data_IF_512113753195
#
_entry.id   IF_512113753195
#
_cell.length_a   1.000
_cell.length_b   1.000
_cell.length_c   1.000
_cell.angle_alpha   90.00
_cell.angle_beta   90.00
_cell.angle_gamma   90.00
#
_symmetry.space_group_name_H-M   'P 1'
#
loop_
_entity.id
_entity.type
_entity.pdbx_description
1 polymer ?
#
# COMPACT_ATOMS: atom_id res chain seq x y z
N UNK A 1 22.21 34.34 -32.83
CA UNK A 1 22.67 33.65 -34.22
C UNK A 1 22.20 31.74 -33.17
N UNK A 2 21.06 31.20 -33.48
CA UNK A 2 20.53 29.82 -32.63
C UNK A 2 21.19 28.63 -33.33
N UNK A 3 21.40 27.54 -32.63
CA UNK A 3 21.52 26.51 -34.22
C UNK A 3 20.27 25.99 -34.37
N UNK A 4 20.17 25.57 -35.45
CA UNK A 4 18.99 24.97 -35.79
C UNK A 4 19.36 23.22 -35.54
N UNK A 5 18.56 23.01 -35.66
CA UNK A 5 18.30 21.53 -35.55
C UNK A 5 17.85 20.12 -36.39
N UNK A 6 18.51 19.53 -36.78
CA UNK A 6 17.62 18.71 -38.47
C UNK A 6 17.11 17.73 -37.61
N UNK A 7 15.62 17.74 -38.43
CA UNK A 7 14.37 17.11 -37.97
C UNK A 7 14.83 14.88 -38.69
N UNK A 8 14.55 14.42 -37.11
CA UNK A 8 14.41 12.89 -37.93
C UNK A 8 13.54 12.44 -38.88
N UNK A 9 14.25 11.18 -39.68
CA UNK A 9 12.77 11.13 -40.87
C UNK A 9 12.34 9.96 -39.55
N UNK A 10 10.54 9.90 -39.88
CA UNK A 10 9.47 9.14 -39.40
C UNK A 10 9.99 7.89 -40.79
N UNK A 11 10.03 6.31 -40.23
CA UNK A 11 9.86 5.78 -40.72
C UNK A 11 9.18 4.55 -40.14
N UNK A 12 8.19 4.04 -40.54
CA UNK A 12 7.64 2.69 -40.27
C UNK A 12 7.82 1.68 -41.42
N UNK A 13 8.40 0.31 -40.94
CA UNK A 13 7.99 -0.58 -41.58
C UNK A 13 7.89 -2.19 -40.72
N UNK A 14 6.73 -2.81 -40.88
CA UNK A 14 6.92 -3.92 -40.80
C UNK A 14 6.49 -4.48 -42.33
N UNK A 15 6.57 -5.66 -42.69
CA UNK A 15 6.00 -6.46 -43.30
C UNK A 15 6.93 -7.70 -43.39
N UNK A 16 6.53 -9.05 -42.84
CA UNK A 16 6.08 -10.48 -43.11
C UNK A 16 5.22 -11.47 -42.45
N UNK A 17 3.73 -11.50 -43.07
CA UNK A 17 3.04 -12.94 -43.02
C UNK A 17 4.04 -13.58 -43.34
N UNK A 18 4.19 -14.99 -43.04
CA UNK A 18 4.27 -16.19 -44.26
C UNK A 18 3.43 -17.13 -43.65
N UNK A 19 2.34 -17.87 -44.79
CA UNK A 19 1.45 -18.89 -44.79
C UNK A 19 2.25 -20.02 -44.34
N UNK A 20 1.92 -21.49 -43.38
CA UNK A 20 2.35 -22.44 -43.45
C UNK A 20 0.85 -23.27 -43.86
N UNK A 21 0.77 -23.70 -44.89
CA UNK A 21 -0.38 -24.84 -45.45
C UNK A 21 -0.29 -26.24 -44.43
N UNK A 22 -1.23 -26.29 -43.91
CA UNK A 22 -1.66 -27.46 -43.82
C UNK A 22 -1.59 -29.20 -44.28
N UNK A 23 -1.66 -30.12 -43.34
CA UNK A 23 -1.89 -31.47 -43.40
C UNK A 23 -1.53 -31.83 -42.63
N UNK A 24 -2.99 -32.08 -41.65
CA UNK A 24 -3.87 -33.81 -41.89
C UNK A 24 -3.22 -34.72 -40.80
N UNK A 25 -4.02 -34.80 -39.65
CA UNK A 25 -3.56 -36.41 -38.79
C UNK A 25 -3.92 -36.44 -37.30
N UNK A 26 -5.42 -36.62 -37.35
CA UNK A 26 -5.99 -37.25 -36.11
C UNK A 26 -6.63 -38.46 -36.73
N UNK A 27 -6.76 -39.46 -35.81
CA UNK A 27 -6.66 -39.74 -34.55
C UNK A 27 -6.32 -40.96 -34.20
N UNK A 28 -5.94 -40.94 -32.67
CA UNK A 28 -6.46 -42.18 -32.08
C UNK A 28 -6.83 -41.73 -30.35
N UNK A 29 -7.91 -42.35 -29.77
CA UNK A 29 -8.64 -42.59 -28.96
C UNK A 29 -8.62 -43.76 -27.69
N UNK A 30 -7.87 -43.92 -27.09
CA UNK A 30 -7.91 -45.12 -26.12
C UNK A 30 -6.40 -44.63 -25.26
N UNK A 31 -6.24 -44.79 -23.64
CA UNK A 31 -7.42 -44.78 -22.67
C UNK A 31 -6.70 -44.21 -21.46
N UNK A 32 -7.53 -43.97 -20.67
CA UNK A 32 -6.86 -44.74 -19.07
C UNK A 32 -5.62 -43.95 -18.43
N UNK A 33 -5.21 -42.68 -17.71
CA UNK A 33 -4.67 -42.78 -16.74
C UNK A 33 -5.38 -41.67 -15.80
N UNK A 34 -6.37 -41.48 -15.19
CA UNK A 34 -7.10 -40.42 -14.02
C UNK A 34 -5.89 -40.09 -12.99
N UNK A 35 -5.05 -39.44 -13.14
CA UNK A 35 -4.48 -38.57 -11.81
C UNK A 35 -5.21 -37.88 -10.99
N UNK A 36 -5.63 -38.20 -10.04
CA UNK A 36 -6.57 -37.85 -8.93
C UNK A 36 -5.47 -36.81 -8.11
N UNK A 37 -5.92 -35.87 -7.89
CA UNK A 37 -4.78 -34.99 -7.04
C UNK A 37 -5.12 -35.35 -5.66
N UNK A 38 -3.75 -35.91 -5.42
CA UNK A 38 -3.89 -35.90 -3.62
C UNK A 38 -4.14 -34.86 -2.52
N UNK A 39 -5.74 -35.59 -1.84
CA UNK A 39 -6.16 -34.51 -1.06
C UNK A 39 -4.94 -33.93 0.34
N UNK A 40 -3.74 -34.05 0.11
CA UNK A 40 -3.15 -33.50 1.71
C UNK A 40 -2.22 -32.62 0.59
N UNK A 41 -2.73 -32.02 -0.39
CA UNK A 41 -1.70 -30.69 -0.70
C UNK A 41 -2.84 -29.68 -0.67
N UNK A 42 -4.06 -29.93 -0.61
CA UNK A 42 -5.18 -28.30 -0.57
C UNK A 42 -5.22 -27.34 0.42
N UNK A 43 -4.47 -28.16 1.88
CA UNK A 43 -4.81 -27.36 3.02
C UNK A 43 -3.38 -26.08 3.18
N UNK A 44 -1.93 -26.08 2.41
CA UNK A 44 -0.79 -25.85 2.19
C UNK A 44 -1.19 -24.27 1.23
N UNK A 45 -1.82 -24.96 0.41
CA UNK A 45 -2.22 -23.60 -0.98
C UNK A 45 -3.19 -22.72 -0.66
N UNK A 46 -4.02 -22.86 0.53
CA UNK A 46 -5.11 -22.44 0.97
C UNK A 46 -4.78 -21.56 1.83
N UNK A 47 -3.63 -21.00 2.64
CA UNK A 47 -3.23 -20.54 3.44
C UNK A 47 -2.35 -19.14 2.80
N UNK A 48 -1.52 -19.54 1.48
CA UNK A 48 -0.71 -18.61 0.91
C UNK A 48 -1.66 -17.42 -0.18
N UNK A 49 -3.12 -17.72 -0.62
CA UNK A 49 -3.95 -17.52 -1.12
C UNK A 49 -4.35 -16.67 -0.90
N UNK A 50 -4.40 -16.07 0.19
CA UNK A 50 -5.23 -15.07 0.84
C UNK A 50 -4.54 -14.17 1.07
N UNK A 51 -3.16 -14.05 1.39
CA UNK A 51 -2.02 -12.94 0.95
C UNK A 51 -2.08 -12.32 -0.34
N UNK A 52 -2.95 -13.29 -1.55
CA UNK A 52 -1.85 -12.87 -3.12
C UNK A 52 -3.32 -11.94 -3.97
N UNK A 53 -3.90 -11.45 -3.04
CA UNK A 53 -5.13 -10.28 -3.82
C UNK A 53 -5.38 -8.69 -3.30
N UNK A 54 -4.78 -8.46 -2.47
CA UNK A 54 -5.33 -6.61 -2.65
C UNK A 54 -4.50 -6.18 -3.63
N UNK A 55 -5.14 -6.29 -4.83
CA UNK A 55 -4.73 -5.53 -5.98
C UNK A 55 -4.14 -3.59 -5.43
N UNK A 56 -3.14 -3.48 -5.00
CA UNK A 56 -2.53 -2.25 -5.25
C UNK A 56 -3.43 -0.67 -5.92
N UNK A 57 -4.19 -0.40 -6.28
CA UNK A 57 -4.96 0.03 -6.95
C UNK A 57 -4.28 1.62 -6.74
N UNK A 58 -3.60 2.08 -6.07
CA UNK A 58 -3.33 3.71 -5.97
C UNK A 58 -1.99 3.55 -5.92
N UNK A 59 -1.39 4.46 -6.56
CA UNK A 59 -0.22 4.73 -7.22
C UNK A 59 0.49 5.93 -6.60
N UNK A 60 1.87 5.69 -5.69
CA UNK A 60 2.45 6.66 -5.31
C UNK A 60 3.57 7.28 -6.18
N UNK A 61 3.76 8.32 -6.95
CA UNK A 61 4.61 8.94 -7.79
C UNK A 61 5.86 9.99 -7.39
N UNK A 62 6.44 9.94 -7.05
CA UNK A 62 8.00 10.37 -6.62
C UNK A 62 9.02 10.61 -6.96
N UNK A 63 9.38 11.96 -6.75
CA UNK A 63 10.27 12.18 -7.60
C UNK A 63 11.70 12.89 -6.59
N UNK A 64 12.64 12.07 -6.91
CA UNK A 64 13.81 12.17 -5.45
C UNK A 64 15.24 12.65 -6.45
N UNK A 65 16.10 13.22 -5.38
CA UNK A 65 17.23 13.49 -6.38
C UNK A 65 18.50 12.17 -6.33
N UNK A 66 19.59 11.97 -6.52
CA UNK A 66 19.86 10.69 -7.51
C UNK A 66 20.54 10.61 -6.25
N UNK A 67 21.06 11.22 -4.59
CA UNK A 67 21.99 10.57 -3.71
C UNK A 67 20.70 9.98 -3.02
N UNK A 68 19.21 10.12 -2.88
CA UNK A 68 18.71 9.77 -1.75
C UNK A 68 17.84 8.59 -2.35
N UNK A 69 18.14 8.59 -4.78
CA UNK A 69 17.99 7.18 -4.98
C UNK A 69 18.52 6.50 -4.47
N UNK A 70 19.80 6.84 -5.01
CA UNK A 70 20.98 5.79 -4.20
C UNK A 70 20.92 4.92 -2.66
N UNK A 71 20.58 5.82 -1.75
CA UNK A 71 20.29 5.38 -0.49
C UNK A 71 19.06 4.20 -0.15
N UNK A 72 17.95 4.70 -0.90
CA UNK A 72 16.60 4.26 -1.35
C UNK A 72 16.94 2.38 -1.62
N UNK A 73 17.85 2.63 -2.69
CA UNK A 73 18.32 1.49 -3.62
C UNK A 73 19.11 0.72 -3.04
N UNK A 74 20.36 1.13 -2.24
CA UNK A 74 21.34 0.49 -0.94
C UNK A 74 20.18 -0.23 0.25
N UNK A 75 19.41 0.39 1.05
CA UNK A 75 18.23 -0.03 1.91
C UNK A 75 17.56 -0.83 1.41
N UNK A 76 17.04 -1.18 0.30
CA UNK A 76 16.25 -2.02 -0.11
C UNK A 76 16.78 -3.28 -0.76
N UNK A 77 18.13 -3.65 -0.79
CA UNK A 77 19.08 -4.32 -1.43
C UNK A 77 19.27 -4.80 -0.35
N UNK A 78 19.92 -4.20 0.95
CA UNK A 78 20.22 -4.87 1.97
C UNK A 78 18.60 -5.53 3.22
N UNK A 79 18.12 -5.12 2.50
CA UNK A 79 16.32 -5.35 3.36
C UNK A 79 15.87 -6.98 2.47
N UNK A 80 16.61 -7.27 0.99
CA UNK A 80 15.95 -8.17 0.14
C UNK A 80 14.64 -7.66 -0.34
N UNK A 81 14.22 -6.46 -0.52
CA UNK A 81 13.09 -6.10 -1.21
C UNK A 81 13.01 -5.04 -2.47
N UNK A 82 11.73 -4.63 -3.29
CA UNK A 82 12.10 -3.97 -3.73
C UNK A 82 12.24 -2.99 -3.42
N UNK A 83 12.76 -1.56 -4.60
CA UNK A 83 12.61 -0.59 -3.65
C UNK A 83 11.17 0.29 -3.38
N UNK A 84 10.13 0.28 -4.37
CA UNK A 84 9.02 0.19 -4.17
C UNK A 84 8.38 -0.15 -2.80
N UNK A 85 8.43 -1.46 -2.69
CA UNK A 85 8.12 -2.31 -1.19
C UNK A 85 8.87 -1.76 -0.53
N UNK A 86 9.67 -1.33 0.02
CA UNK A 86 11.31 -0.59 0.40
C UNK A 86 9.86 0.70 1.02
N UNK A 87 9.88 1.75 0.39
CA UNK A 87 9.24 3.16 0.42
C UNK A 87 8.15 3.32 0.41
N UNK A 88 7.37 1.70 0.40
CA UNK A 88 5.94 1.81 0.42
C UNK A 88 5.54 1.23 2.27
N UNK A 89 6.45 0.96 2.72
CA UNK A 89 6.35 0.23 4.09
C UNK A 89 7.48 1.20 5.08
N UNK A 90 7.89 2.19 4.83
CA UNK A 90 8.85 3.40 4.71
C UNK A 90 7.87 4.51 5.23
N UNK A 91 6.98 4.66 4.47
CA UNK A 91 5.63 5.61 4.21
C UNK A 91 5.00 5.35 5.15
N UNK A 92 4.39 4.34 4.96
CA UNK A 92 3.45 3.41 6.23
C UNK A 92 3.98 3.69 7.85
N UNK A 93 5.03 3.34 8.26
CA UNK A 93 5.83 3.25 9.45
C UNK A 93 5.33 4.34 9.43
N UNK A 94 6.39 5.64 8.85
CA UNK A 94 6.44 6.93 9.31
C UNK A 94 4.87 7.64 9.60
N UNK A 95 3.83 7.34 8.70
CA UNK A 95 2.46 7.97 8.93
C UNK A 95 2.00 7.24 10.17
N UNK A 96 2.08 5.73 10.66
CA UNK A 96 1.80 5.32 11.87
C UNK A 96 2.51 5.65 13.13
N UNK A 97 3.34 6.08 13.05
CA UNK A 97 4.24 7.07 13.97
C UNK A 97 3.57 8.12 14.38
N UNK A 98 3.46 9.22 13.26
CA UNK A 98 2.62 10.27 13.26
C UNK A 98 1.43 10.44 13.75
N UNK A 99 0.40 9.43 13.30
CA UNK A 99 -1.18 9.26 13.74
C UNK A 99 -1.30 8.68 15.56
N UNK A 100 -0.08 7.55 15.16
CA UNK A 100 -0.12 7.27 17.17
C UNK A 100 0.32 8.34 18.13
N UNK A 101 1.10 9.56 17.37
CA UNK A 101 1.27 10.55 18.20
C UNK A 101 0.09 11.57 18.51
N UNK A 102 -0.82 11.65 17.76
CA UNK A 102 -1.71 12.49 18.10
C UNK A 102 -3.01 12.32 18.56
N UNK A 103 -3.37 11.01 19.03
CA UNK A 103 -4.30 10.00 19.97
C UNK A 103 -3.45 10.16 21.08
N UNK A 104 -2.35 10.48 21.67
CA UNK A 104 -1.57 10.26 23.02
C UNK A 104 -1.03 11.48 23.26
N UNK A 105 -1.89 12.27 24.51
CA UNK A 105 -1.73 13.00 25.29
C UNK A 105 -0.69 12.58 25.85
N UNK A 106 0.92 13.15 26.01
CA UNK A 106 1.83 12.91 27.64
C UNK A 106 1.42 14.13 28.48
N UNK A 107 0.99 13.94 29.37
CA UNK A 107 0.91 14.98 30.78
C UNK A 107 1.98 14.10 31.53
N UNK A 108 2.49 15.29 32.29
CA UNK A 108 2.95 15.01 33.52
C UNK A 108 2.25 14.09 34.72
N UNK A 109 3.05 13.01 35.41
CA UNK A 109 2.26 12.02 36.27
C UNK A 109 1.34 12.77 37.57
N UNK A 110 1.38 13.77 38.02
CA UNK A 110 0.90 14.61 38.92
C UNK A 110 -0.51 15.02 38.06
N UNK A 111 -0.65 15.35 37.17
CA UNK A 111 -1.89 15.97 36.26
C UNK A 111 -2.58 14.94 35.49
N UNK A 112 -1.76 13.97 35.68
CA UNK A 112 -2.78 12.33 35.10
C UNK A 112 -3.58 12.05 36.25
N UNK A 113 -2.28 11.77 37.63
CA UNK A 113 -3.18 11.40 39.00
C UNK A 113 -4.35 12.36 39.33
N UNK A 114 -4.42 13.97 39.87
CA UNK A 114 -5.17 14.52 39.75
C UNK A 114 -6.68 14.73 38.58
N UNK A 115 -6.47 14.19 37.19
CA UNK A 115 -7.50 13.49 36.21
C UNK A 115 -8.07 12.72 36.51
N UNK A 116 -7.58 11.71 37.06
CA UNK A 116 -7.93 10.43 37.32
C UNK A 116 -8.78 10.38 39.22
N UNK A 117 -8.28 11.21 39.75
CA UNK A 117 -8.94 11.47 41.39
C UNK A 117 -10.45 12.06 40.51
N UNK A 118 -9.78 13.18 39.68
CA UNK A 118 -11.29 13.82 39.78
C UNK A 118 -12.37 13.41 38.74
N UNK A 119 -12.00 11.78 37.99
CA UNK A 119 -13.44 10.54 37.43
C UNK A 119 -14.22 10.51 38.45
N UNK A 120 -13.42 9.70 39.99
CA UNK A 120 -13.96 9.63 40.35
C UNK A 120 -14.99 10.61 41.51
N UNK A 121 -14.35 11.52 41.66
CA UNK A 121 -14.91 12.53 42.22
C UNK A 121 -15.24 14.08 41.24
N UNK A 122 -15.91 14.39 40.00
CA UNK A 122 -16.53 15.82 39.84
C UNK A 122 -16.06 16.47 40.68
N UNK A 123 -15.58 17.40 39.68
CA UNK A 123 -15.42 19.25 40.36
C UNK A 123 -16.53 19.72 39.83
N UNK A 124 -16.55 20.78 41.14
CA UNK A 124 -18.04 21.83 40.98
C UNK A 124 -17.88 22.67 40.05
N UNK A 125 -17.93 23.12 39.27
CA UNK A 125 -17.73 24.18 38.26
C UNK A 125 -19.27 25.24 38.07
N UNK A 126 -19.16 26.15 38.47
CA UNK A 126 -20.28 27.26 38.53
C UNK A 126 -20.67 27.94 37.38
N UNK A 127 -19.24 28.21 36.98
CA UNK A 127 -19.29 28.90 35.24
C UNK A 127 -19.92 28.01 34.09
N UNK A 128 -18.96 26.36 34.20
CA UNK A 128 -19.92 25.36 33.31
C UNK A 128 -21.64 25.51 33.28
N UNK A 129 -22.12 25.47 34.69
CA UNK A 129 -23.10 25.36 35.06
C UNK A 129 -24.45 26.27 34.87
N UNK A 130 -23.39 27.62 34.69
CA UNK A 130 -24.13 28.67 33.89
C UNK A 130 -23.90 28.75 32.05
N UNK A 131 -22.91 28.44 31.58
CA UNK A 131 -22.71 28.18 30.28
C UNK A 131 -23.82 27.03 29.70
N UNK A 132 -23.66 26.01 30.41
CA UNK A 132 -25.08 25.14 29.74
C UNK A 132 -26.67 25.08 29.63
N UNK A 133 -26.52 25.92 30.36
CA UNK A 133 -28.05 26.98 30.18
C UNK A 133 -28.01 27.49 29.26
N UNK A 134 -27.16 28.45 28.39
CA UNK A 134 -27.00 29.35 27.22
C UNK A 134 -27.85 28.09 26.03
N UNK A 135 -28.54 29.06 25.35
CA UNK A 135 -29.48 28.74 24.12
C UNK A 135 -28.19 28.03 22.82
N UNK A 136 -28.58 26.75 23.02
CA UNK A 136 -27.31 26.00 21.77
C UNK A 136 -27.39 26.63 20.61
N UNK A 137 -25.96 27.17 19.93
CA UNK A 137 -26.39 27.57 18.29
C UNK A 137 -25.63 26.00 17.99
N UNK A 138 -26.59 25.51 17.85
CA UNK A 138 -25.89 24.17 16.36
C UNK A 138 -26.89 24.60 15.17
N UNK A 139 -25.50 25.47 14.13
CA UNK A 139 -26.00 25.36 13.19
C UNK A 139 -26.09 24.47 12.13
N UNK A 140 -26.88 24.30 11.45
CA UNK A 140 -27.16 23.40 10.37
C UNK A 140 -26.37 23.34 8.80
#
# INVERSE_FOLDING_TARGET
MYPTFPALPSAITTPEERPILLQSGLPNLDSDKTSIPNRTNAVHLQMEAITMASTKTRRLELRTDQSTDELITEAAELLHVTKSAFVTDAARQAAQKVISRSDVTLMAPEVFDAMMASLDVPDESAELAALSKLPRLIGR
#
